data_IF_219511355874
#
_entry.id   IF_219511355874
#
_cell.length_a   1.000
_cell.length_b   1.000
_cell.length_c   1.000
_cell.angle_alpha   90.00
_cell.angle_beta   90.00
_cell.angle_gamma   90.00
#
_symmetry.space_group_name_H-M   'P 1'
#
loop_
_entity.id
_entity.type
_entity.pdbx_description
1 polymer ?
#
# COMPACT_ATOMS: atom_id res chain seq x y z
N UNK A 1 8.14 24.91 5.42
CA UNK A 1 7.90 24.50 4.37
C UNK A 1 6.33 24.45 4.78
N UNK A 2 5.39 24.20 3.08
CA UNK A 2 4.04 23.18 3.39
C UNK A 2 4.43 21.86 2.77
N UNK A 3 3.28 21.24 3.69
CA UNK A 3 3.14 19.60 3.15
C UNK A 3 1.94 19.80 2.63
N UNK A 4 1.52 18.68 1.31
CA UNK A 4 0.12 18.46 1.38
C UNK A 4 0.08 17.09 0.87
N UNK A 5 -1.33 16.60 1.82
CA UNK A 5 -1.29 15.03 1.82
C UNK A 5 -2.42 14.64 1.07
N UNK A 6 -2.02 13.99 -0.10
CA UNK A 6 -2.72 13.26 -1.36
C UNK A 6 -2.94 12.22 -0.85
N UNK A 7 -4.65 11.40 -1.03
CA UNK A 7 -5.00 10.35 -0.68
C UNK A 7 -6.10 10.67 -2.08
N UNK A 8 -6.17 8.89 -3.03
CA UNK A 8 -6.19 8.40 -3.71
C UNK A 8 -7.34 7.51 -3.31
N UNK A 9 -8.88 7.60 -3.72
CA UNK A 9 -9.44 6.60 -3.48
C UNK A 9 -10.77 6.21 -4.66
N UNK A 10 -11.04 5.10 -4.25
CA UNK A 10 -12.22 4.52 -4.99
C UNK A 10 -13.20 3.94 -3.69
N UNK A 11 -14.34 4.29 -3.86
CA UNK A 11 -15.35 3.22 -3.01
C UNK A 11 -14.64 3.00 -1.51
N UNK A 12 -13.89 4.56 -0.71
CA UNK A 12 -13.19 4.57 0.42
C UNK A 12 -14.27 4.50 1.92
N UNK A 13 -15.14 4.81 2.12
CA UNK A 13 -16.32 5.66 2.67
C UNK A 13 -16.16 5.05 4.08
N UNK A 14 -15.51 3.74 3.82
CA UNK A 14 -15.49 2.88 5.57
C UNK A 14 -14.44 3.69 6.28
N UNK A 15 -13.36 3.59 5.79
CA UNK A 15 -12.06 4.09 6.53
C UNK A 15 -11.38 5.57 5.85
N UNK A 16 -12.35 6.27 5.39
CA UNK A 16 -11.43 7.31 4.97
C UNK A 16 -11.74 8.44 5.68
N UNK A 17 -12.79 8.74 6.80
CA UNK A 17 -13.45 9.41 8.03
C UNK A 17 -11.96 9.51 9.07
N UNK A 18 -11.39 8.47 9.47
CA UNK A 18 -9.97 8.29 10.32
C UNK A 18 -9.15 8.56 9.67
N UNK A 19 -8.93 8.05 8.02
CA UNK A 19 -7.50 8.76 7.69
C UNK A 19 -7.79 10.51 7.33
N UNK A 20 -8.28 11.04 6.84
CA UNK A 20 -8.71 12.47 7.12
C UNK A 20 -8.37 13.04 8.64
N UNK A 21 -9.15 12.16 9.58
CA UNK A 21 -8.91 12.72 10.95
C UNK A 21 -7.43 12.77 11.26
N UNK A 22 -6.71 11.71 11.09
CA UNK A 22 -5.09 11.90 11.39
C UNK A 22 -3.96 12.91 10.80
N UNK A 23 -4.74 13.58 9.31
CA UNK A 23 -4.25 14.17 8.52
C UNK A 23 -5.05 15.38 8.66
N UNK A 24 -5.68 16.27 9.43
CA UNK A 24 -6.30 16.83 9.38
C UNK A 24 -5.83 18.62 9.64
N UNK A 25 -4.99 18.37 10.27
CA UNK A 25 -3.42 19.50 10.79
C UNK A 25 -1.99 19.29 9.65
N UNK A 26 -2.26 19.29 8.28
CA UNK A 26 -1.46 19.43 7.44
C UNK A 26 -2.32 20.78 6.59
N UNK A 27 -1.04 21.05 5.74
CA UNK A 27 -1.67 22.21 5.20
C UNK A 27 -2.39 22.51 4.00
N UNK A 28 -2.79 21.21 3.18
CA UNK A 28 -3.23 20.74 2.36
C UNK A 28 -4.16 19.30 2.29
N UNK A 29 -5.10 19.02 2.27
CA UNK A 29 -5.28 17.56 2.28
C UNK A 29 -6.31 17.55 0.70
N UNK A 30 -5.76 17.09 0.29
CA UNK A 30 -6.05 16.75 -1.27
C UNK A 30 -6.42 15.50 -1.25
N UNK A 31 -7.99 14.90 -1.88
CA UNK A 31 -8.94 13.96 -2.09
C UNK A 31 -8.62 13.35 -3.88
N UNK A 32 -8.04 12.52 -3.94
CA UNK A 32 -7.98 12.21 -5.80
C UNK A 32 -9.17 11.10 -5.67
N UNK A 33 -9.96 11.51 -6.68
CA UNK A 33 -10.95 9.79 -6.33
C UNK A 33 -11.70 9.76 -7.95
N UNK A 34 -11.67 8.65 -7.31
CA UNK A 34 -11.82 7.49 -9.30
C UNK A 34 -13.08 7.26 -9.31
N UNK A 35 -13.85 8.01 -9.36
CA UNK A 35 -15.52 8.43 -9.41
C UNK A 35 -16.18 7.49 -8.95
N UNK A 36 -15.78 7.20 -7.42
CA UNK A 36 -16.73 6.40 -6.44
C UNK A 36 -17.98 6.74 -6.22
N UNK A 37 -18.69 5.54 -5.76
CA UNK A 37 -20.21 5.88 -5.88
C UNK A 37 -20.98 5.25 -4.74
N UNK A 38 -19.73 5.13 -3.59
CA UNK A 38 -20.09 5.32 -2.15
C UNK A 38 -20.45 7.35 -1.50
N UNK A 39 -19.96 7.19 -0.26
CA UNK A 39 -20.41 8.53 0.65
C UNK A 39 -18.91 8.65 0.59
N UNK A 40 -18.02 8.37 -0.04
CA UNK A 40 -16.27 8.95 -0.21
C UNK A 40 -16.45 10.32 -0.60
N UNK A 41 -17.24 11.22 -1.48
CA UNK A 41 -16.91 12.13 -1.49
C UNK A 41 -17.23 13.22 -0.94
N UNK A 42 -18.93 12.81 -0.04
CA UNK A 42 -19.19 13.77 1.01
C UNK A 42 -18.58 13.29 2.48
N UNK A 43 -17.95 12.64 2.93
CA UNK A 43 -16.90 12.59 3.61
C UNK A 43 -15.69 13.42 3.58
N UNK A 44 -15.29 13.45 2.10
CA UNK A 44 -14.01 14.18 2.00
C UNK A 44 -14.66 15.40 2.29
N UNK A 45 -15.79 16.35 1.39
CA UNK A 45 -16.63 17.49 1.54
C UNK A 45 -16.40 18.04 3.28
N UNK A 46 -16.98 16.68 3.58
CA UNK A 46 -17.21 17.17 5.50
C UNK A 46 -15.77 17.39 5.97
N UNK A 47 -14.45 17.37 5.59
CA UNK A 47 -13.15 16.81 6.09
C UNK A 47 -12.31 18.41 5.28
N UNK A 48 -13.59 19.08 4.39
CA UNK A 48 -12.91 20.84 3.61
C UNK A 48 -11.83 20.03 2.80
N UNK A 49 -11.97 19.02 2.27
CA UNK A 49 -10.58 18.58 1.19
C UNK A 49 -10.88 19.28 -0.01
N UNK A 50 -9.84 19.76 -0.35
CA UNK A 50 -9.44 19.53 -1.65
C UNK A 50 -9.82 18.44 -2.94
N UNK A 51 -10.70 18.57 -3.90
CA UNK A 51 -11.23 17.01 -4.80
C UNK A 51 -10.95 17.40 -5.83
N UNK A 52 -10.21 16.67 -6.43
CA UNK A 52 -9.72 16.31 -8.07
C UNK A 52 -10.55 14.93 -8.22
N UNK A 53 -10.97 14.86 -9.27
CA UNK A 53 -11.58 13.51 -10.06
C UNK A 53 -10.47 13.07 -10.62
N UNK A 54 -10.16 12.06 -10.68
CA UNK A 54 -9.40 11.06 -12.01
C UNK A 54 -9.96 10.34 -12.26
N UNK A 55 -10.47 10.04 -13.98
CA UNK A 55 -11.19 8.97 -14.61
C UNK A 55 -10.93 7.58 -13.99
N UNK A 56 -11.70 6.65 -13.38
CA UNK A 56 -11.34 5.32 -13.57
C UNK A 56 -11.22 4.88 -15.00
N UNK A 57 -12.12 4.87 -15.82
CA UNK A 57 -11.83 4.13 -17.20
C UNK A 57 -11.95 2.48 -16.49
N UNK A 58 -11.36 1.48 -17.30
CA UNK A 58 -11.25 0.05 -16.82
C UNK A 58 -9.71 0.07 -16.33
N UNK A 59 -9.23 1.43 -15.50
CA UNK A 59 -8.14 0.84 -14.47
C UNK A 59 -8.69 0.29 -13.60
N UNK A 60 -7.79 -1.15 -13.29
CA UNK A 60 -7.71 -1.73 -11.48
C UNK A 60 -7.08 -1.66 -10.78
N UNK A 61 -6.27 -0.63 -11.14
CA UNK A 61 -5.09 0.24 -10.87
C UNK A 61 -4.57 1.53 -10.11
N UNK A 62 -4.56 2.30 -9.27
CA UNK A 62 -4.51 3.48 -8.50
C UNK A 62 -3.28 4.32 -9.10
N UNK A 63 -2.44 3.88 -9.33
CA UNK A 63 -0.85 4.04 -10.09
C UNK A 63 -1.29 4.90 -11.10
N UNK A 64 -1.80 5.33 -12.06
CA UNK A 64 -2.08 6.55 -13.07
C UNK A 64 -2.82 7.46 -12.70
N UNK A 65 -3.52 7.53 -11.04
CA UNK A 65 -4.04 8.34 -10.80
C UNK A 65 -2.91 8.79 -9.43
N UNK A 66 -1.89 8.24 -9.36
CA UNK A 66 -1.22 8.81 -8.23
C UNK A 66 -0.43 9.76 -8.59
N UNK A 67 0.11 9.38 -10.04
CA UNK A 67 0.91 10.75 -10.63
C UNK A 67 0.24 11.84 -10.98
N UNK A 68 -1.15 11.88 -11.29
CA UNK A 68 -1.74 13.20 -11.29
C UNK A 68 -2.34 13.76 -10.02
N UNK A 69 -2.70 13.48 -9.58
CA UNK A 69 -3.07 13.32 -7.85
C UNK A 69 -1.47 14.49 -7.13
N UNK A 70 -0.11 14.05 -7.16
CA UNK A 70 0.25 14.43 -6.67
C UNK A 70 0.87 15.74 -7.00
N UNK A 71 0.68 15.89 -8.67
CA UNK A 71 1.38 16.80 -9.43
C UNK A 71 -0.26 17.92 -9.20
N UNK A 72 -1.11 17.54 -8.61
CA UNK A 72 -2.27 18.42 -8.46
C UNK A 72 -2.41 19.34 -6.72
N UNK A 73 -1.30 18.67 -5.98
CA UNK A 73 -1.08 19.16 -4.76
C UNK A 73 -0.57 20.74 -4.80
N UNK A 74 -0.92 21.53 -3.94
CA UNK A 74 -0.54 22.87 -4.38
C UNK A 74 0.88 23.11 -3.61
N UNK A 75 1.45 22.66 -2.81
CA UNK A 75 2.41 22.50 -1.81
C UNK A 75 3.58 22.00 -2.68
N UNK A 76 4.65 22.21 -2.63
CA UNK A 76 6.13 21.11 -3.16
C UNK A 76 6.18 19.62 -2.28
N UNK A 77 6.34 19.68 -1.26
CA UNK A 77 6.08 18.28 -0.48
C UNK A 77 4.86 17.99 -0.26
N UNK A 78 5.38 16.54 -0.83
CA UNK A 78 3.87 15.51 -1.08
C UNK A 78 3.86 14.59 0.45
N UNK A 79 2.56 14.01 1.21
CA UNK A 79 2.56 12.80 1.43
C UNK A 79 2.01 12.14 0.87
N UNK A 80 1.93 10.93 0.28
CA UNK A 80 1.17 10.04 -0.33
C UNK A 80 0.49 8.93 0.69
N UNK A 81 -0.96 9.18 1.31
CA UNK A 81 -1.23 8.36 1.97
C UNK A 81 -2.54 7.63 1.36
N UNK A 82 -2.66 6.53 1.85
CA UNK A 82 -3.81 5.69 1.57
C UNK A 82 -5.12 5.57 2.32
N UNK A 83 -6.67 5.66 1.89
CA UNK A 83 -7.58 6.12 2.14
C UNK A 83 -7.40 4.65 3.63
N UNK A 84 -6.94 4.00 3.76
CA UNK A 84 -6.99 3.23 4.94
C UNK A 84 -5.68 3.32 5.76
N UNK A 85 -4.81 4.53 5.44
CA UNK A 85 -3.92 4.44 6.39
C UNK A 85 -4.15 5.62 7.47
N UNK A 86 -3.38 5.80 8.41
CA UNK A 86 -3.46 6.58 9.38
C UNK A 86 -1.81 7.46 9.77
N UNK A 87 -1.84 8.74 9.68
CA UNK A 87 -0.30 9.38 10.34
C UNK A 87 -0.25 9.68 11.61
N UNK A 88 0.45 9.33 12.57
CA UNK A 88 0.83 9.75 13.37
C UNK A 88 1.13 11.16 14.29
N UNK A 89 0.99 11.77 15.05
CA UNK A 89 1.43 12.86 15.56
C UNK A 89 3.02 13.63 15.11
N UNK A 90 3.58 11.97 15.73
CA UNK A 90 4.94 12.18 15.66
C UNK A 90 5.99 11.83 14.52
N UNK A 91 4.81 11.05 13.51
CA UNK A 91 5.21 11.64 12.05
C UNK A 91 5.14 12.15 11.51
N UNK A 92 4.23 13.59 11.79
CA UNK A 92 4.08 15.03 10.87
C UNK A 92 4.79 15.65 11.92
N UNK A 93 4.77 15.48 12.49
CA UNK A 93 6.10 16.70 13.79
C UNK A 93 7.64 16.33 12.82
N UNK A 94 8.10 14.87 13.14
CA UNK A 94 9.23 14.77 12.11
C UNK A 94 9.48 15.27 10.44
N UNK A 95 8.32 14.83 9.92
CA UNK A 95 8.29 15.20 8.54
C UNK A 95 8.17 17.25 7.79
N UNK A 96 7.86 17.97 9.23
CA UNK A 96 7.92 19.24 9.01
C UNK A 96 9.36 19.63 9.58
N UNK A 97 9.50 19.27 10.61
CA UNK A 97 11.01 18.96 11.33
C UNK A 97 12.16 18.50 9.90
N UNK A 98 11.81 17.48 9.20
CA UNK A 98 12.99 17.04 8.16
C UNK A 98 13.56 18.27 7.10
N UNK A 99 12.08 18.59 6.51
CA UNK A 99 12.29 19.57 5.41
C UNK A 99 12.58 21.26 5.65
N UNK A 100 12.63 21.16 7.34
CA UNK A 100 13.67 22.49 7.49
C UNK A 100 15.06 22.42 7.76
N UNK A 101 15.63 21.06 7.72
CA UNK A 101 16.80 20.86 7.56
C UNK A 101 17.45 21.43 6.16
N UNK A 102 18.69 21.69 6.16
CA UNK A 102 19.05 22.36 4.62
C UNK A 102 19.74 20.79 4.03
N UNK A 103 19.94 19.70 4.79
CA UNK A 103 20.89 18.72 4.21
C UNK A 103 19.23 17.20 3.72
N UNK A 104 18.38 17.55 3.71
CA UNK A 104 17.37 17.11 3.21
C UNK A 104 17.28 16.44 2.16
N UNK A 105 17.04 15.10 2.36
CA UNK A 105 16.75 14.04 1.02
C UNK A 105 15.26 14.64 -0.38
N UNK A 106 15.02 14.85 -1.19
CA UNK A 106 14.13 15.07 -2.31
C UNK A 106 13.08 13.79 -1.60
N UNK A 107 13.39 12.91 -1.30
CA UNK A 107 12.14 11.29 -1.12
C UNK A 107 12.46 11.05 0.19
N UNK A 108 11.08 10.67 1.12
CA UNK A 108 11.97 9.40 2.40
C UNK A 108 10.87 8.32 2.06
N UNK A 109 11.56 7.18 2.26
CA UNK A 109 10.97 6.16 2.48
C UNK A 109 10.59 5.94 4.09
N UNK A 110 8.82 6.08 3.86
CA UNK A 110 8.22 5.53 5.05
C UNK A 110 7.69 4.70 5.78
N UNK A 111 7.92 4.21 6.99
CA UNK A 111 7.80 2.47 7.40
C UNK A 111 6.22 2.72 7.59
N UNK A 112 5.50 1.72 6.95
CA UNK A 112 4.27 1.07 7.48
C UNK A 112 4.16 0.36 8.62
N UNK A 113 3.21 -0.25 9.82
CA UNK A 113 2.92 -0.27 10.83
C UNK A 113 1.58 -1.27 10.40
N UNK A 114 1.28 -3.01 9.63
CA UNK A 114 0.52 -3.14 9.31
C UNK A 114 -0.18 -3.61 10.55
N UNK A 115 -1.53 -3.43 10.79
CA UNK A 115 -2.46 -4.02 11.23
C UNK A 115 -3.57 -5.03 10.67
N UNK A 116 -3.57 -6.07 11.35
CA UNK A 116 -4.21 -7.29 11.43
C UNK A 116 -5.31 -8.08 12.26
N UNK A 117 -6.68 -8.18 11.78
CA UNK A 117 -7.27 -8.48 13.20
C UNK A 117 -6.93 -7.85 14.62
N UNK A 118 -7.20 -6.45 14.26
CA UNK A 118 -6.67 -5.38 15.27
C UNK A 118 -5.24 -5.79 15.98
N UNK A 119 -4.76 -6.60 15.82
CA UNK A 119 -3.26 -6.76 16.26
C UNK A 119 -2.24 -6.14 15.09
N UNK A 120 -0.87 -5.67 15.68
CA UNK A 120 0.21 -5.34 14.84
C UNK A 120 0.97 -6.69 14.43
N UNK A 121 1.12 -6.74 12.92
CA UNK A 121 2.05 -7.66 12.76
C UNK A 121 3.45 -7.34 12.60
N UNK A 122 4.30 -8.21 13.30
CA UNK A 122 5.68 -7.53 13.53
C UNK A 122 6.45 -7.54 13.17
N UNK A 123 6.53 -9.20 12.44
CA UNK A 123 6.63 -9.82 11.61
C UNK A 123 7.12 -9.03 9.74
N UNK A 124 6.24 -8.17 9.61
CA UNK A 124 6.42 -8.09 8.24
C UNK A 124 7.20 -6.55 8.87
N UNK A 125 7.47 -5.76 9.78
CA UNK A 125 8.04 -4.51 9.67
C UNK A 125 9.67 -4.27 9.99
N UNK A 126 10.26 -3.68 9.48
CA UNK A 126 9.55 -2.41 8.81
C UNK A 126 9.52 -2.95 6.84
N UNK A 127 7.69 -1.74 6.40
CA UNK A 127 7.80 -2.03 5.82
C UNK A 127 7.67 -0.93 4.59
N UNK A 128 8.77 -0.90 4.33
CA UNK A 128 9.31 0.50 3.62
C UNK A 128 8.70 0.95 2.32
N UNK A 129 7.98 2.23 2.39
CA UNK A 129 7.55 2.80 1.36
C UNK A 129 7.88 4.01 0.90
N UNK A 130 8.22 4.34 -0.52
CA UNK A 130 8.30 5.63 -0.74
C UNK A 130 6.95 6.49 -1.20
N UNK A 131 6.98 7.52 0.11
CA UNK A 131 5.85 7.92 0.18
C UNK A 131 5.55 9.77 0.24
N UNK A 132 6.92 10.25 0.55
CA UNK A 132 6.60 11.70 1.07
C UNK A 132 8.33 11.89 0.12
N UNK A 133 7.78 13.22 -0.64
CA UNK A 133 8.41 13.44 -1.99
C UNK A 133 8.29 14.92 -2.18
N UNK A 134 9.65 15.46 -2.75
CA UNK A 134 9.12 16.71 -3.65
C UNK A 134 8.21 16.53 -4.81
N UNK A 135 7.15 16.91 -4.81
CA UNK A 135 6.54 17.34 -6.44
C UNK A 135 7.09 17.31 -7.44
N UNK A 136 8.07 18.26 -7.80
CA UNK A 136 9.00 18.64 -8.47
C UNK A 136 9.77 17.93 -9.19
N UNK A 137 10.25 16.56 -8.24
CA UNK A 137 11.07 15.99 -8.82
C UNK A 137 10.70 14.02 -8.85
N UNK A 138 9.29 14.47 -8.56
CA UNK A 138 8.82 13.03 -8.58
C UNK A 138 8.04 12.34 -10.05
N UNK A 139 7.96 11.48 -10.04
CA UNK A 139 7.50 10.88 -11.10
C UNK A 139 6.63 9.91 -11.17
N UNK A 140 5.90 9.09 -10.71
CA UNK A 140 4.67 7.74 -10.39
C UNK A 140 4.71 7.37 -12.14
N UNK A 141 5.27 6.52 -12.11
CA UNK A 141 4.99 5.28 -13.35
C UNK A 141 3.82 4.87 -13.19
N UNK A 142 2.93 4.77 -14.36
CA UNK A 142 1.52 3.99 -14.61
C UNK A 142 1.24 2.58 -14.72
N UNK A 143 2.58 2.23 -14.59
CA UNK A 143 3.15 0.39 -14.31
C UNK A 143 2.42 -0.17 -12.81
N UNK A 144 1.48 -1.26 -12.69
CA UNK A 144 1.13 -2.16 -11.42
C UNK A 144 2.79 -2.10 -10.66
N UNK A 145 1.89 -1.48 -9.20
CA UNK A 145 3.08 -1.87 -8.40
C UNK A 145 4.85 -1.01 -8.73
N UNK A 146 4.37 0.24 -9.30
CA UNK A 146 5.86 0.87 -9.48
C UNK A 146 6.05 2.07 -8.35
N UNK A 147 7.14 2.28 -7.87
CA UNK A 147 7.44 3.39 -6.71
C UNK A 147 7.26 4.93 -7.66
N UNK A 148 7.51 5.69 -7.13
CA UNK A 148 7.58 6.86 -7.91
C UNK A 148 9.64 6.77 -8.23
N UNK A 149 9.49 7.04 -9.37
CA UNK A 149 11.18 8.01 -9.47
C UNK A 149 11.23 9.40 -8.96
N UNK A 150 12.65 9.49 -8.36
CA UNK A 150 13.10 10.47 -7.74
C UNK A 150 14.04 11.55 -8.35
N UNK A 151 14.19 12.35 -9.31
CA UNK A 151 14.72 13.24 -10.33
C UNK A 151 15.93 13.78 -8.81
N UNK A 152 17.01 12.83 -7.53
CA UNK A 152 17.60 13.59 -6.67
C UNK A 152 17.67 12.49 -5.78
N UNK A 153 18.13 12.60 -4.23
CA UNK A 153 18.29 11.87 -3.39
C UNK A 153 17.21 11.43 -2.86
N UNK A 154 16.97 10.20 -2.15
CA UNK A 154 16.05 9.81 -1.82
C UNK A 154 16.88 9.26 -0.53
N UNK A 155 15.84 9.59 0.97
CA UNK A 155 16.51 8.93 2.36
C UNK A 155 15.52 7.88 2.50
N UNK A 156 16.18 7.48 4.06
CA UNK A 156 15.31 6.55 5.12
C UNK A 156 15.02 7.16 6.22
N UNK A 157 13.80 7.09 6.92
CA UNK A 157 13.23 7.54 7.71
C UNK A 157 13.96 6.43 9.23
N UNK A 158 14.03 6.96 10.20
CA UNK A 158 14.20 5.91 11.25
C UNK A 158 13.51 5.08 11.42
N UNK A 159 13.64 3.99 11.53
CA UNK A 159 12.90 2.35 11.78
C UNK A 159 12.28 2.68 13.55
N UNK A 160 12.20 3.78 13.60
CA UNK A 160 11.22 3.63 15.13
C UNK A 160 9.71 3.43 15.03
N UNK A 161 8.54 3.01 15.52
CA UNK A 161 7.48 2.64 15.34
C UNK A 161 6.98 3.56 15.29
N UNK A 162 6.75 4.81 15.98
CA UNK A 162 6.11 5.99 16.54
C UNK A 162 5.75 6.94 15.01
N UNK A 163 6.87 6.26 14.27
CA UNK A 163 6.87 7.09 13.11
C UNK A 163 6.67 6.78 11.72
N UNK A 164 5.97 5.49 12.28
CA UNK A 164 5.28 4.74 11.45
C UNK A 164 3.77 5.14 10.22
N UNK A 165 3.63 5.11 9.67
CA UNK A 165 1.80 5.12 8.96
C UNK A 165 1.34 3.94 9.43
N UNK A 166 0.38 4.01 10.40
CA UNK A 166 -0.86 2.58 10.61
C UNK A 166 -1.90 2.33 9.79
N UNK A 167 -1.42 1.64 8.98
CA UNK A 167 -2.20 0.68 7.84
C UNK A 167 -3.23 -0.20 8.85
N UNK A 168 -4.58 0.59 8.72
CA UNK A 168 -5.61 0.00 10.14
C UNK A 168 -5.58 -1.76 9.25
N UNK A 169 -5.16 -2.33 7.97
CA UNK A 169 -5.30 -4.02 8.34
C UNK A 169 -6.27 -4.64 7.61
N UNK A 170 -6.09 -5.57 7.03
CA UNK A 170 -6.53 -6.32 5.97
C UNK A 170 -7.67 -7.36 7.02
N UNK A 171 -9.04 -7.13 6.75
CA UNK A 171 -10.04 -8.05 6.88
C UNK A 171 -10.17 -9.46 6.30
N UNK A 172 -10.15 -10.53 7.67
CA UNK A 172 -10.16 -12.04 6.05
C UNK A 172 -10.54 -11.76 5.26
N UNK A 173 -12.12 -11.04 4.93
CA UNK A 173 -12.93 -11.04 3.71
C UNK A 173 -12.23 -10.37 2.44
N UNK A 174 -11.02 -8.85 3.49
CA UNK A 174 -10.37 -7.88 2.01
C UNK A 174 -9.17 -9.73 1.33
N UNK A 175 -8.79 -10.00 3.06
CA UNK A 175 -7.59 -11.08 2.62
C UNK A 175 -8.05 -12.25 1.09
N UNK A 176 -9.03 -12.60 1.81
CA UNK A 176 -9.74 -13.32 0.78
C UNK A 176 -10.29 -12.94 -0.84
N UNK A 177 -10.65 -11.67 -1.05
CA UNK A 177 -10.66 -11.21 -2.05
C UNK A 177 -10.04 -10.51 -3.08
N UNK A 178 -8.86 -9.54 -2.25
CA UNK A 178 -7.48 -9.30 -3.12
C UNK A 178 -6.61 -10.75 -3.32
N UNK A 179 -6.56 -11.98 -2.64
CA UNK A 179 -6.12 -13.40 -3.45
C UNK A 179 -6.27 -13.47 -4.53
N UNK A 180 -7.13 -13.39 -5.18
CA UNK A 180 -7.49 -13.71 -6.70
C UNK A 180 -6.54 -12.49 -7.47
N UNK A 181 -6.99 -11.20 -7.66
CA UNK A 181 -5.91 -10.20 -7.99
C UNK A 181 -4.17 -10.63 -7.95
N UNK A 182 -3.93 -10.52 -6.42
CA UNK A 182 -2.42 -10.59 -6.37
C UNK A 182 -1.69 -12.43 -6.84
N UNK A 183 -3.10 -13.21 -7.16
CA UNK A 183 -2.25 -14.14 -8.04
C UNK A 183 -2.00 -14.15 -9.51
N UNK A 184 -3.03 -13.55 -9.52
CA UNK A 184 -2.98 -13.31 -11.86
C UNK A 184 -1.61 -12.04 -11.75
N UNK A 185 -1.72 -11.23 -11.11
CA UNK A 185 -0.26 -10.74 -11.21
C UNK A 185 0.98 -11.20 -10.76
N UNK A 186 0.71 -12.15 -10.06
CA UNK A 186 2.20 -13.02 -9.91
C UNK A 186 2.46 -13.89 -11.11
N UNK A 187 1.35 -14.21 -11.99
CA UNK A 187 1.00 -15.22 -13.02
C UNK A 187 1.75 -14.56 -13.91
N UNK A 188 1.71 -13.26 -14.53
CA UNK A 188 1.67 -12.48 -15.40
C UNK A 188 3.13 -11.83 -15.14
N UNK A 189 3.88 -11.62 -13.94
CA UNK A 189 4.84 -11.10 -13.68
C UNK A 189 6.46 -12.51 -14.04
N UNK A 190 5.63 -13.57 -12.94
CA UNK A 190 6.67 -14.74 -13.25
C UNK A 190 6.71 -15.65 -14.09
N UNK A 191 6.17 -15.51 -15.28
CA UNK A 191 5.56 -16.28 -16.54
C UNK A 191 6.23 -17.75 -16.35
N UNK A 192 5.79 -18.42 -15.18
CA UNK A 192 6.03 -19.56 -14.93
C UNK A 192 5.31 -20.49 -15.61
N UNK A 193 5.87 -21.87 -16.39
CA UNK A 193 4.78 -22.06 -17.48
C UNK A 193 4.41 -24.11 -17.18
N UNK A 194 4.98 -24.31 -16.06
CA UNK A 194 4.64 -25.51 -15.59
C UNK A 194 5.05 -25.69 -13.90
N UNK A 195 4.28 -26.77 -13.19
CA UNK A 195 4.20 -27.22 -11.84
C UNK A 195 4.03 -28.52 -11.87
N UNK A 196 5.66 -28.72 -10.81
CA UNK A 196 5.60 -30.55 -10.40
C UNK A 196 4.64 -30.30 -8.83
N UNK A 197 3.82 -31.55 -9.14
CA UNK A 197 2.98 -31.98 -7.94
C UNK A 197 4.01 -31.79 -6.27
N UNK A 198 5.38 -31.51 -6.65
CA UNK A 198 6.09 -31.69 -5.39
C UNK A 198 6.05 -30.47 -5.17
N UNK A 199 5.63 -29.13 -6.19
CA UNK A 199 6.07 -27.94 -5.67
C UNK A 199 4.21 -27.40 -5.07
N UNK A 200 3.69 -28.43 -5.69
CA UNK A 200 2.39 -27.69 -4.78
C UNK A 200 2.22 -28.20 -3.73
N UNK A 201 2.91 -29.04 -3.28
CA UNK A 201 2.84 -29.81 -1.60
C UNK A 201 3.82 -28.60 -0.88
N UNK A 202 5.21 -28.29 -1.29
CA UNK A 202 6.27 -28.28 -0.53
C UNK A 202 6.16 -26.62 -0.64
N UNK A 203 6.23 -26.02 -1.76
CA UNK A 203 6.32 -24.81 -1.51
C UNK A 203 4.94 -24.09 -0.74
N UNK A 204 3.63 -24.14 -0.31
CA UNK A 204 3.23 -23.78 0.23
C UNK A 204 3.53 -23.78 1.79
N UNK A 205 3.90 -25.07 1.98
CA UNK A 205 4.30 -25.31 3.57
C UNK A 205 5.69 -24.82 3.71
N UNK A 206 6.53 -24.74 3.12
CA UNK A 206 8.29 -24.21 3.25
C UNK A 206 7.68 -22.43 3.14
N UNK A 207 6.78 -22.01 2.40
CA UNK A 207 5.89 -20.75 2.38
C UNK A 207 5.06 -20.17 4.07
N UNK A 208 4.64 -20.99 4.29
CA UNK A 208 4.03 -20.93 6.29
C UNK A 208 5.11 -21.04 6.99
N UNK A 209 6.11 -22.33 6.99
CA UNK A 209 7.34 -22.24 7.82
C UNK A 209 8.24 -21.40 7.87
N UNK A 210 8.65 -20.53 6.61
CA UNK A 210 9.09 -19.08 6.39
C UNK A 210 8.64 -18.24 7.46
N UNK A 211 7.28 -18.03 6.70
CA UNK A 211 6.54 -16.64 7.43
C UNK A 211 6.24 -16.90 8.42
N UNK A 212 6.17 -18.05 9.41
CA UNK A 212 5.49 -18.12 10.60
C UNK A 212 6.83 -18.19 11.66
N UNK A 213 7.90 -18.78 11.68
CA UNK A 213 9.15 -18.95 12.35
C UNK A 213 9.83 -18.34 11.52
N UNK A 214 10.68 -18.27 10.42
CA UNK A 214 11.61 -17.20 10.19
C UNK A 214 11.49 -15.49 10.43
N UNK A 215 10.07 -15.40 9.73
CA UNK A 215 9.29 -13.89 9.49
C UNK A 215 9.04 -13.50 11.00
N UNK A 216 8.76 -14.62 12.16
CA UNK A 216 8.51 -13.88 13.00
C UNK A 216 7.30 -13.89 13.87
N UNK A 217 6.53 -14.20 12.47
CA UNK A 217 4.49 -14.51 12.42
C UNK A 217 4.24 -14.92 13.86
N UNK A 218 4.87 -16.37 14.60
CA UNK A 218 4.54 -16.69 15.80
C UNK A 218 4.45 -16.05 17.08
N UNK A 219 5.17 -14.46 17.28
CA UNK A 219 5.21 -13.29 17.63
C UNK A 219 3.61 -13.13 18.01
N UNK A 220 3.28 -12.90 16.61
CA UNK A 220 1.61 -12.26 17.06
C UNK A 220 0.38 -13.15 17.23
N UNK A 221 0.65 -13.90 17.34
CA UNK A 221 -0.41 -15.10 18.22
C UNK A 221 -1.10 -15.78 16.79
N UNK A 222 -2.19 -15.99 17.52
CA UNK A 222 -3.43 -16.09 16.35
C UNK A 222 -3.51 -15.64 14.94
N UNK A 223 -3.22 -14.16 15.33
CA UNK A 223 -3.15 -13.12 13.65
C UNK A 223 -2.05 -13.95 13.01
N UNK A 224 -0.78 -13.71 13.77
CA UNK A 224 0.13 -14.40 13.11
C UNK A 224 -0.04 -15.51 12.35
N UNK A 225 -0.18 -16.54 12.76
CA UNK A 225 -0.97 -17.84 12.27
C UNK A 225 -1.73 -18.02 10.99
N UNK A 226 -2.84 -16.89 11.46
CA UNK A 226 -3.92 -16.90 10.15
C UNK A 226 -3.62 -16.09 8.87
N UNK A 227 -2.44 -15.14 9.21
CA UNK A 227 -2.19 -14.81 8.34
C UNK A 227 -0.57 -15.25 7.59
N UNK A 228 -0.12 -16.10 7.67
CA UNK A 228 1.05 -17.30 7.90
C UNK A 228 0.33 -18.41 6.52
N UNK A 229 -0.68 -18.93 7.30
CA UNK A 229 -1.30 -19.24 6.57
C UNK A 229 -2.02 -19.00 5.11
N UNK A 230 -3.02 -18.08 5.10
CA UNK A 230 -3.25 -16.79 4.14
C UNK A 230 -1.84 -16.79 3.10
N UNK A 231 -0.47 -16.47 3.65
CA UNK A 231 0.87 -16.25 2.64
C UNK A 231 1.13 -17.69 1.70
N UNK A 232 0.58 -18.73 3.03
CA UNK A 232 0.69 -20.50 2.35
C UNK A 232 -0.55 -20.53 1.36
N UNK A 233 -1.65 -20.38 1.20
CA UNK A 233 -2.88 -20.44 0.17
C UNK A 233 -2.38 -19.73 -0.93
N UNK A 234 -1.98 -18.12 -0.68
CA UNK A 234 -1.78 -17.43 -2.04
C UNK A 234 -0.71 -18.07 -2.97
N UNK A 235 -0.03 -18.42 -1.73
CA UNK A 235 1.22 -19.82 -2.87
C UNK A 235 0.70 -21.19 -3.57
N UNK A 236 -0.33 -21.71 -2.94
CA UNK A 236 -1.00 -22.71 -3.69
C UNK A 236 -1.90 -22.17 -4.70
N UNK A 237 -2.79 -21.14 -4.17
CA UNK A 237 -3.51 -20.71 -5.36
C UNK A 237 -2.74 -20.38 -6.90
N UNK A 238 -1.54 -20.10 -6.66
CA UNK A 238 -1.01 -19.08 -7.70
C UNK A 238 0.02 -20.47 -8.22
N UNK A 239 0.04 -21.66 -7.76
CA UNK A 239 0.69 -22.62 -8.36
C UNK A 239 -0.18 -23.76 -8.70
N UNK A 240 -1.49 -23.30 -8.63
CA UNK A 240 -2.66 -23.89 -8.83
C UNK A 240 -3.62 -23.49 -10.49
N UNK A 241 -3.11 -22.08 -10.15
CA UNK A 241 -3.42 -21.52 -11.99
C UNK A 241 -2.01 -21.27 -12.86
N UNK A 242 -1.06 -21.73 -12.83
CA UNK A 242 -0.30 -22.54 -13.79
C UNK A 242 -0.26 -23.49 -13.91
N UNK A 243 -1.23 -24.45 -13.31
CA UNK A 243 -0.80 -25.81 -13.61
C UNK A 243 -2.52 -25.81 -14.66
N UNK A 244 -3.51 -25.28 -14.04
CA UNK A 244 -4.70 -24.79 -15.20
C UNK A 244 -4.80 -24.09 -16.07
N UNK A 245 -3.52 -23.24 -16.84
CA UNK A 245 -2.60 -22.75 -17.54
C UNK A 245 -2.02 -23.89 -18.76
N UNK A 246 -1.51 -24.65 -18.30
CA UNK A 246 -0.39 -26.04 -18.53
C UNK A 246 -1.44 -26.88 -18.89
N UNK A 247 -2.68 -27.00 -18.10
CA UNK A 247 -3.60 -28.33 -18.52
C UNK A 247 -4.37 -27.32 -20.22
N UNK A 248 -4.62 -26.40 -19.92
CA UNK A 248 -5.29 -25.19 -21.01
C UNK A 248 -4.55 -25.77 -22.33
N UNK A 249 -3.22 -25.51 -22.37
CA UNK A 249 -2.37 -25.19 -23.46
C UNK A 249 -1.70 -26.32 -24.15
N UNK A 250 -2.42 -27.61 -23.12
CA UNK A 250 -2.29 -29.27 -24.03
C UNK A 250 -3.29 -29.55 -24.55
N UNK A 251 -4.83 -29.11 -24.61
CA UNK A 251 -5.80 -28.99 -25.21
C UNK A 251 -6.11 -28.27 -26.01
N UNK A 252 -5.41 -27.55 -26.65
CA UNK A 252 -5.67 -26.34 -27.16
C UNK A 252 -4.47 -26.82 -28.57
#
# INVERSE_FOLDING_TARGET
MKISVVINTYNASKLLAQTLESVKDFDEILVCDMESTDNTLDIAREYGCKIVTFPKKDYTIVEPARDFAIHAASNPWVLVVDADEKVTSELREYLYHYIEQPDHDDALFIHRKNMFLGKWIKGSYPDSQLRFMDQTKATWPTTIHSHPIIDGTVGHMPKDVKYALVHAGFSVSNQILKMDVYTEEDLAKRQQESVSFTQLIFAPLWRFIKYYFIDGAILDGKAGFIKAYFSANMKFYYLAKVYERQVSKKHS
#
